data_IF_800344572776
#
_entry.id   IF_800344572776
#
_cell.length_a   1.000
_cell.length_b   1.000
_cell.length_c   1.000
_cell.angle_alpha   90.00
_cell.angle_beta   90.00
_cell.angle_gamma   90.00
#
_symmetry.space_group_name_H-M   'P 1'
#
loop_
_entity.id
_entity.type
_entity.pdbx_description
1 polymer ?
#
# COMPACT_ATOMS: atom_id res chain seq x y z
N UNK A 1 8.53 13.40 -7.10
CA UNK A 1 7.49 11.84 -7.47
C UNK A 1 6.41 11.80 -6.79
N UNK A 2 5.46 10.99 -7.29
CA UNK A 2 4.18 11.20 -6.87
C UNK A 2 3.55 9.44 -6.70
N UNK A 3 3.25 9.61 -5.21
CA UNK A 3 2.69 8.20 -5.03
C UNK A 3 1.20 7.92 -5.35
N UNK A 4 1.05 7.20 -5.83
CA UNK A 4 -0.86 7.06 -6.14
C UNK A 4 -1.27 5.35 -5.45
N UNK A 5 -2.21 5.58 -4.24
CA UNK A 5 -2.61 3.87 -3.41
C UNK A 5 -3.86 3.57 -4.29
N UNK A 6 -3.77 2.31 -4.96
CA UNK A 6 -5.08 2.30 -6.15
C UNK A 6 -5.22 0.69 -4.89
N UNK A 7 -4.60 0.18 -4.08
CA UNK A 7 -5.59 -0.93 -3.07
C UNK A 7 -4.63 -0.97 -1.53
N UNK A 8 -5.25 -0.85 -0.66
CA UNK A 8 -4.71 -0.34 1.01
C UNK A 8 -4.55 -1.31 1.88
N UNK A 9 -5.76 -2.42 1.59
CA UNK A 9 -6.14 -3.46 2.52
C UNK A 9 -5.31 -4.63 2.63
N UNK A 10 -4.97 -5.52 3.82
CA UNK A 10 -4.43 -6.85 3.56
C UNK A 10 -5.02 -7.42 3.89
N UNK A 11 -4.21 -8.48 3.54
CA UNK A 11 -5.02 -9.86 3.83
C UNK A 11 -6.45 -9.79 2.08
N UNK A 12 -7.57 -9.10 2.70
CA UNK A 12 -8.92 -9.78 2.10
C UNK A 12 -8.98 -8.05 1.50
N UNK A 13 -9.56 -8.10 0.32
CA UNK A 13 -10.55 -7.01 0.01
C UNK A 13 -11.92 -6.64 0.72
N UNK A 14 -12.10 -5.90 1.07
CA UNK A 14 -12.65 -5.13 2.00
C UNK A 14 -14.02 -4.24 1.43
N UNK A 15 -14.99 -4.62 0.93
CA UNK A 15 -15.63 -3.48 0.37
C UNK A 15 -16.83 -2.97 1.61
N UNK A 16 -17.41 -1.64 1.30
CA UNK A 16 -18.53 -1.29 1.83
C UNK A 16 -19.65 -1.99 1.93
N UNK A 17 -20.66 -2.65 2.74
CA UNK A 17 -22.08 -3.09 2.49
C UNK A 17 -23.03 -2.13 3.05
N UNK A 18 -24.15 -2.30 2.52
CA UNK A 18 -25.31 -1.16 2.21
C UNK A 18 -25.36 -0.77 3.73
N UNK A 19 -25.61 -1.53 4.69
CA UNK A 19 -25.19 -1.17 6.21
C UNK A 19 -24.63 0.07 6.87
N UNK A 20 -23.21 -0.33 6.26
CA UNK A 20 -22.00 0.61 6.36
C UNK A 20 -22.17 1.70 5.88
N UNK A 21 -22.67 1.97 4.86
CA UNK A 21 -22.89 3.09 3.93
C UNK A 21 -24.30 4.08 4.28
N UNK A 22 -25.40 3.66 4.81
CA UNK A 22 -26.69 4.35 5.55
C UNK A 22 -25.68 4.80 6.90
N UNK A 23 -25.18 3.93 7.65
CA UNK A 23 -24.68 4.53 8.90
C UNK A 23 -24.05 5.87 8.62
N UNK A 24 -23.01 5.59 7.43
CA UNK A 24 -22.29 7.31 7.09
C UNK A 24 -23.13 8.40 6.57
N UNK A 25 -24.17 7.93 5.94
CA UNK A 25 -25.47 9.07 5.59
C UNK A 25 -25.71 9.17 6.86
N UNK A 26 -26.50 8.86 7.97
CA UNK A 26 -27.17 9.02 8.96
C UNK A 26 -26.03 10.26 9.59
N UNK A 27 -24.34 9.61 10.29
CA UNK A 27 -23.66 10.46 10.65
C UNK A 27 -23.45 11.64 9.66
N UNK A 28 -23.56 11.85 8.52
CA UNK A 28 -23.32 13.03 7.84
C UNK A 28 -24.61 13.58 8.32
N UNK A 29 -25.96 13.42 8.02
CA UNK A 29 -26.86 14.46 8.64
C UNK A 29 -27.35 14.64 9.46
N UNK A 30 -26.71 13.84 10.79
CA UNK A 30 -26.89 14.52 12.05
C UNK A 30 -25.62 15.29 11.92
N UNK A 31 -24.20 15.49 11.66
CA UNK A 31 -23.65 16.78 11.71
C UNK A 31 -24.01 17.83 11.27
N UNK A 32 -24.72 17.81 9.58
CA UNK A 32 -25.47 18.67 8.90
C UNK A 32 -26.83 19.35 9.89
N UNK A 33 -27.44 19.15 10.89
CA UNK A 33 -28.06 19.41 11.62
C UNK A 33 -27.67 20.39 11.95
N UNK A 34 -28.75 22.19 11.83
CA UNK A 34 -28.95 23.24 12.07
C UNK A 34 -28.07 24.42 11.43
N UNK A 35 -27.26 23.93 10.27
CA UNK A 35 -26.97 23.84 9.27
C UNK A 35 -27.05 24.70 8.08
N UNK A 36 -27.05 25.66 7.56
CA UNK A 36 -27.49 25.99 6.20
C UNK A 36 -26.45 26.05 5.02
N UNK A 37 -27.10 25.75 4.08
CA UNK A 37 -26.53 25.49 2.56
C UNK A 37 -26.95 26.32 1.57
N UNK A 38 -26.42 27.48 1.09
CA UNK A 38 -26.91 28.02 0.17
C UNK A 38 -26.69 28.07 -1.29
N UNK A 39 -25.72 27.07 -1.61
CA UNK A 39 -24.82 26.29 -3.00
C UNK A 39 -24.24 25.11 -2.49
N UNK A 40 -23.97 24.16 -4.28
CA UNK A 40 -23.10 23.16 -3.78
C UNK A 40 -21.51 22.93 -3.37
N UNK A 41 -20.93 24.40 -3.22
CA UNK A 41 -19.95 24.64 -2.58
C UNK A 41 -19.63 24.78 -1.05
N UNK A 42 -20.91 24.98 -0.91
CA UNK A 42 -21.04 24.89 1.36
C UNK A 42 -20.96 23.82 1.23
N UNK A 43 -22.03 22.70 0.48
CA UNK A 43 -22.20 21.23 0.64
C UNK A 43 -20.65 20.68 0.94
N UNK A 44 -20.00 20.61 -0.71
CA UNK A 44 -18.43 20.28 -0.45
C UNK A 44 -17.83 20.33 0.77
N UNK A 45 -17.11 21.82 0.53
CA UNK A 45 -17.25 22.74 1.76
C UNK A 45 -16.80 21.64 3.13
N UNK A 46 -18.44 21.52 3.88
CA UNK A 46 -19.12 21.16 4.78
C UNK A 46 -18.60 19.17 4.86
N UNK A 47 -18.88 18.74 3.51
CA UNK A 47 -18.06 16.97 3.77
C UNK A 47 -16.63 16.80 3.67
N UNK A 48 -16.02 18.20 2.93
CA UNK A 48 -14.76 17.87 2.56
C UNK A 48 -13.99 18.57 4.37
N UNK A 49 -14.39 19.22 5.08
CA UNK A 49 -13.45 19.65 6.04
C UNK A 49 -14.28 19.14 7.35
N UNK A 50 -15.48 19.29 7.23
CA UNK A 50 -15.96 18.94 9.15
C UNK A 50 -16.61 17.71 9.05
N UNK A 51 -16.61 16.76 8.20
CA UNK A 51 -16.76 15.73 8.43
C UNK A 51 -15.51 14.64 8.26
N UNK A 52 -15.34 13.92 9.17
CA UNK A 52 -14.51 12.81 9.53
C UNK A 52 -14.41 11.46 8.19
N UNK A 53 -13.08 11.66 7.98
CA UNK A 53 -12.79 11.02 6.88
C UNK A 53 -13.61 9.57 6.97
N UNK A 54 -13.87 9.16 7.99
CA UNK A 54 -14.49 7.49 8.45
C UNK A 54 -16.02 7.74 7.67
N UNK A 55 -16.65 9.28 7.67
CA UNK A 55 -18.07 9.29 7.46
C UNK A 55 -18.14 9.63 6.00
N UNK A 56 -17.02 10.62 5.22
CA UNK A 56 -17.03 10.63 3.64
C UNK A 56 -16.17 9.91 2.85
N UNK A 57 -15.53 9.47 3.49
CA UNK A 57 -14.79 8.27 2.50
C UNK A 57 -14.81 6.92 3.15
N UNK A 58 -13.59 6.05 2.78
CA UNK A 58 -13.19 5.02 2.96
C UNK A 58 -12.00 4.41 2.85
N UNK A 59 -11.42 4.15 3.97
CA UNK A 59 -10.13 3.51 3.84
C UNK A 59 -9.79 2.29 3.08
N UNK A 60 -10.36 2.23 2.54
CA UNK A 60 -10.14 1.50 0.65
C UNK A 60 -11.03 0.30 0.77
N UNK A 61 -10.96 -0.55 -0.17
CA UNK A 61 -11.49 -1.85 -0.68
C UNK A 61 -10.76 -2.40 -1.23
N UNK A 62 -10.35 -2.51 -1.95
CA UNK A 62 -8.57 -3.30 -2.76
C UNK A 62 -7.71 -3.61 -2.07
N UNK A 63 -6.97 -5.23 -2.52
CA UNK A 63 -5.73 -4.96 -1.64
C UNK A 63 -4.67 -4.74 -2.38
N UNK A 64 -3.29 -4.98 -1.91
CA UNK A 64 -2.23 -3.95 -2.14
C UNK A 64 -1.84 -4.13 -3.57
N UNK A 65 -1.79 -2.52 -3.98
CA UNK A 65 -1.83 -2.02 -4.95
C UNK A 65 -0.94 -0.45 -4.87
N UNK A 66 0.19 -0.25 -5.07
CA UNK A 66 0.89 1.37 -4.96
C UNK A 66 1.81 2.16 -6.64
N UNK A 67 1.01 2.75 -7.10
CA UNK A 67 1.93 3.37 -8.16
C UNK A 67 2.31 4.44 -7.94
N UNK A 68 3.57 4.48 -8.24
CA UNK A 68 4.99 5.29 -8.05
C UNK A 68 5.14 5.78 -9.38
N UNK A 69 5.01 7.51 -9.06
CA UNK A 69 5.20 8.48 -10.81
C UNK A 69 6.36 8.63 -10.48
N UNK A 70 6.66 8.49 -11.91
CA UNK A 70 8.83 9.38 -11.42
C UNK A 70 9.59 9.36 -12.86
N UNK A 71 8.53 8.55 -14.04
CA UNK A 71 9.32 8.46 -15.46
C UNK A 71 8.49 8.13 -16.27
N UNK A 72 8.59 7.53 -17.29
CA UNK A 72 7.75 7.66 -18.27
C UNK A 72 7.39 6.20 -18.58
N UNK A 73 7.88 5.41 -17.80
CA UNK A 73 7.30 3.82 -17.88
C UNK A 73 6.84 3.79 -16.27
N UNK A 74 4.97 3.04 -15.81
CA UNK A 74 4.66 2.82 -15.31
C UNK A 74 5.63 1.82 -14.03
N UNK A 75 5.49 1.80 -13.05
CA UNK A 75 5.73 1.77 -11.89
C UNK A 75 4.82 1.42 -10.74
N UNK A 76 4.82 -0.31 -10.00
CA UNK A 76 3.88 -0.37 -9.32
C UNK A 76 4.25 -1.09 -8.66
N UNK A 77 3.86 -1.31 -7.46
CA UNK A 77 4.09 -2.17 -5.99
C UNK A 77 2.94 -3.16 -6.02
N UNK A 78 3.56 -4.37 -6.10
CA UNK A 78 2.05 -5.48 -6.08
C UNK A 78 0.74 -5.71 -6.76
N UNK A 79 0.29 -6.25 -6.71
CA UNK A 79 -0.82 -7.21 -7.72
C UNK A 79 -1.74 -7.49 -7.44
N UNK A 80 -2.19 -6.99 -6.01
CA UNK A 80 -3.48 -7.12 -5.59
C UNK A 80 -4.70 -6.23 -6.16
N UNK A 81 -6.11 -6.46 -5.56
CA UNK A 81 -7.28 -6.17 -6.51
C UNK A 81 -7.05 -4.68 -6.62
N UNK A 82 -6.12 -3.88 -6.15
CA UNK A 82 -6.33 -2.47 -6.50
C UNK A 82 -5.41 -2.23 -8.31
N UNK A 83 -4.88 -3.34 -8.54
CA UNK A 83 -4.34 -3.44 -10.29
C UNK A 83 -5.67 -3.56 -11.18
N UNK A 84 -6.36 -3.81 -10.41
CA UNK A 84 -7.65 -3.77 -11.60
C UNK A 84 -7.90 -2.42 -12.13
N UNK A 85 -8.25 -2.09 -10.70
CA UNK A 85 -8.59 -0.41 -10.85
C UNK A 85 -7.40 0.70 -11.08
N UNK A 86 -6.80 0.49 -11.18
CA UNK A 86 -5.03 0.91 -11.98
C UNK A 86 -5.42 0.42 -13.29
N UNK A 87 -5.97 -0.72 -13.87
CA UNK A 87 -5.73 -1.03 -14.94
C UNK A 87 -6.92 -0.54 -15.97
N UNK A 88 -8.17 -0.12 -15.52
CA UNK A 88 -9.15 0.86 -15.99
C UNK A 88 -9.14 1.66 -16.74
N UNK A 89 -8.65 3.03 -16.21
CA UNK A 89 -7.95 4.39 -16.99
C UNK A 89 -7.13 3.69 -18.18
N UNK A 90 -6.02 3.00 -17.77
CA UNK A 90 -4.60 2.32 -18.77
C UNK A 90 -5.69 1.69 -19.67
N UNK A 91 -6.62 1.18 -19.28
CA UNK A 91 -7.22 0.03 -20.83
C UNK A 91 -6.78 0.42 -22.04
N UNK A 92 -6.61 1.75 -22.46
CA UNK A 92 -6.66 1.80 -24.04
C UNK A 92 -4.84 2.70 -24.28
N UNK A 93 -4.64 2.76 -23.00
CA UNK A 93 -2.71 3.04 -23.38
C UNK A 93 -2.08 2.11 -23.22
N UNK A 94 -1.19 2.28 -24.38
CA UNK A 94 0.17 1.27 -24.84
C UNK A 94 1.31 1.67 -24.07
N UNK A 95 1.99 0.89 -23.32
CA UNK A 95 2.51 1.15 -21.81
C UNK A 95 3.93 0.21 -21.45
N UNK A 96 4.51 0.57 -21.04
CA UNK A 96 5.23 -0.61 -20.39
C UNK A 96 5.22 -0.42 -18.71
N UNK A 97 5.14 -1.51 -18.50
CA UNK A 97 4.82 -1.95 -16.28
C UNK A 97 5.61 -2.19 -15.93
N UNK A 98 6.18 -1.82 -14.88
CA UNK A 98 6.99 -2.17 -14.16
C UNK A 98 6.77 -2.54 -12.92
N UNK A 99 6.36 -3.93 -12.79
CA UNK A 99 5.56 -4.59 -11.17
C UNK A 99 6.40 -5.01 -10.55
N UNK A 100 6.64 -4.48 -9.24
CA UNK A 100 7.40 -5.27 -8.02
C UNK A 100 6.63 -5.89 -7.02
N UNK A 101 6.63 -7.17 -6.92
CA UNK A 101 5.99 -8.44 -5.95
C UNK A 101 7.44 -7.91 -4.71
N UNK A 102 6.03 -7.88 -3.29
CA UNK A 102 7.11 -7.65 -2.50
C UNK A 102 6.59 -9.63 -2.20
N UNK A 103 5.86 -10.41 -2.30
CA UNK A 103 5.79 -11.50 -1.98
C UNK A 103 4.51 -12.15 -2.83
N UNK A 104 4.77 -13.63 -2.21
CA UNK A 104 3.56 -14.41 -3.40
C UNK A 104 2.25 -14.48 -2.36
N UNK A 105 1.90 -14.41 -1.63
CA UNK A 105 0.47 -14.38 -0.95
C UNK A 105 -0.58 -13.32 -1.91
N UNK A 106 -1.74 -14.18 -1.91
CA UNK A 106 -2.75 -13.81 -2.49
C UNK A 106 -2.87 -12.47 -3.27
N UNK A 107 -3.54 -11.71 -1.79
CA UNK A 107 -3.75 -10.58 -1.38
C UNK A 107 -2.96 -9.20 -2.44
N UNK A 108 -1.20 -10.02 -2.82
CA UNK A 108 -0.65 -9.07 -3.11
C UNK A 108 -0.40 -9.54 -5.21
N UNK A 109 -1.17 -10.64 -5.60
CA UNK A 109 -1.13 -11.17 -6.52
C UNK A 109 -2.80 -11.32 -7.11
N UNK A 110 -3.82 -11.56 -6.63
CA UNK A 110 -5.06 -11.77 -7.30
C UNK A 110 -5.71 -10.48 -7.97
N UNK A 111 -5.30 -9.81 -8.16
CA UNK A 111 -5.82 -8.49 -9.15
C UNK A 111 -5.47 -9.01 -10.49
N UNK A 112 -3.59 -9.73 -10.70
CA UNK A 112 -3.52 -9.65 -11.86
C UNK A 112 -3.95 -10.39 -13.16
N UNK A 113 -4.91 -11.17 -12.88
CA UNK A 113 -5.94 -11.96 -13.64
C UNK A 113 -6.88 -10.95 -14.73
N UNK A 114 -7.27 -9.70 -13.50
CA UNK A 114 -8.12 -8.58 -13.86
C UNK A 114 -7.56 -7.61 -14.55
N UNK A 115 -6.36 -7.26 -14.48
CA UNK A 115 -5.07 -6.22 -14.97
C UNK A 115 -5.49 -6.28 -17.15
N UNK A 116 -6.23 -5.42 -17.13
CA UNK A 116 -6.67 -5.58 -18.61
C UNK A 116 -5.58 -4.84 -19.32
N UNK A 117 -4.43 -4.16 -19.24
CA UNK A 117 -3.62 -3.99 -20.15
C UNK A 117 -2.66 -4.92 -20.20
N UNK A 118 -3.15 -6.11 -19.59
CA UNK A 118 -1.87 -7.66 -20.14
C UNK A 118 -2.49 -8.18 -21.30
N UNK A 119 -4.15 -8.01 -21.38
CA UNK A 119 -4.59 -8.49 -22.57
C UNK A 119 -4.60 -8.10 -24.05
N UNK A 120 -3.92 -6.92 -23.91
CA UNK A 120 -3.65 -5.41 -24.79
C UNK A 120 -2.10 -5.89 -25.59
N UNK A 121 -2.31 -6.39 -26.96
CA UNK A 121 -1.03 -6.46 -27.46
C UNK A 121 -0.27 -5.28 -27.66
N UNK A 122 1.05 -5.43 -28.00
CA UNK A 122 1.83 -4.34 -27.83
C UNK A 122 2.18 -4.12 -26.42
N UNK A 123 1.38 -4.28 -25.28
CA UNK A 123 1.93 -3.79 -23.55
C UNK A 123 3.07 -4.35 -23.39
N UNK A 124 4.23 -4.25 -22.75
CA UNK A 124 5.43 -4.76 -22.09
C UNK A 124 4.66 -4.94 -20.61
N UNK A 125 5.08 -5.77 -19.78
CA UNK A 125 4.70 -6.22 -18.72
C UNK A 125 5.90 -6.68 -17.93
N UNK A 126 6.51 -6.23 -16.94
CA UNK A 126 8.14 -6.36 -16.76
C UNK A 126 7.65 -6.65 -14.91
N UNK A 127 7.48 -7.90 -14.52
CA UNK A 127 7.35 -8.37 -13.04
C UNK A 127 8.81 -9.22 -12.53
N UNK A 128 9.28 -7.70 -11.60
CA UNK A 128 10.48 -7.70 -10.75
C UNK A 128 10.10 -8.03 -9.56
N UNK A 129 11.03 -9.58 -8.90
CA UNK A 129 10.82 -10.12 -7.85
C UNK A 129 12.17 -10.93 -7.32
N UNK A 130 12.59 -10.86 -5.59
CA UNK A 130 13.48 -11.10 -5.44
C UNK A 130 12.92 -12.73 -4.86
N UNK A 131 11.51 -13.12 -4.88
CA UNK A 131 11.07 -14.32 -4.82
C UNK A 131 11.04 -15.24 -5.21
N UNK A 132 11.51 -15.73 -4.99
CA UNK A 132 12.01 -17.45 -6.15
C UNK A 132 10.46 -17.67 -7.14
N UNK A 133 10.01 -18.24 -8.25
CA UNK A 133 8.76 -18.74 -7.89
C UNK A 133 7.81 -18.04 -8.41
N UNK A 134 7.88 -16.51 -8.45
CA UNK A 134 7.17 -15.98 -9.27
C UNK A 134 6.29 -16.36 -10.35
N UNK A 135 7.06 -16.55 -11.56
CA UNK A 135 6.18 -16.96 -12.94
C UNK A 135 5.37 -18.32 -12.47
N UNK A 136 5.57 -19.01 -11.85
CA UNK A 136 4.79 -20.33 -11.12
C UNK A 136 3.36 -20.17 -10.65
N UNK A 137 3.76 -19.15 -10.30
CA UNK A 137 2.66 -18.54 -8.94
C UNK A 137 1.83 -17.99 -9.50
N UNK A 138 2.01 -17.13 -10.68
CA UNK A 138 1.13 -16.28 -11.77
C UNK A 138 0.54 -17.42 -12.80
N UNK A 139 1.32 -18.63 -12.88
CA UNK A 139 0.54 -19.66 -13.54
C UNK A 139 -0.52 -20.22 -13.07
N UNK A 140 0.00 -20.63 -11.60
CA UNK A 140 -1.03 -21.58 -10.92
C UNK A 140 -1.94 -20.60 -10.54
N UNK A 141 -2.17 -19.77 -10.24
CA UNK A 141 -3.16 -18.95 -10.32
C UNK A 141 -4.33 -18.64 -11.00
N UNK A 142 -3.61 -18.78 -12.59
CA UNK A 142 -4.25 -18.36 -13.63
C UNK A 142 -4.75 -19.72 -14.28
N UNK A 143 -4.57 -21.04 -13.59
CA UNK A 143 -4.90 -22.48 -14.08
C UNK A 143 -6.00 -23.01 -13.29
N UNK A 144 -6.88 -24.07 -14.41
CA UNK A 144 -7.84 -24.94 -14.04
C UNK A 144 -7.45 -25.60 -12.52
N UNK A 145 -8.20 -25.59 -11.35
CA UNK A 145 -9.95 -24.80 -11.46
C UNK A 145 -9.90 -23.51 -10.70
N UNK A 146 -8.82 -23.02 -10.22
CA UNK A 146 -8.81 -21.74 -9.91
C UNK A 146 -9.65 -20.59 -10.53
N UNK A 147 -9.07 -20.65 -12.47
CA UNK A 147 -9.14 -19.92 -13.01
C UNK A 147 -9.95 -19.65 -14.28
N UNK A 148 -10.52 -19.31 -14.94
CA UNK A 148 -11.33 -19.81 -16.46
C UNK A 148 -10.06 -19.33 -17.87
N UNK A 149 -9.50 -18.49 -17.21
CA UNK A 149 -8.57 -17.59 -18.52
C UNK A 149 -6.79 -18.23 -17.83
N UNK A 150 -6.52 -18.98 -18.52
CA UNK A 150 -5.10 -19.23 -18.68
C UNK A 150 -4.18 -18.04 -18.85
N UNK A 151 -3.01 -18.11 -17.84
CA UNK A 151 -1.85 -17.04 -18.30
C UNK A 151 -1.19 -16.81 -19.42
N UNK A 152 -1.64 -18.03 -19.88
CA UNK A 152 -1.08 -17.62 -21.63
C UNK A 152 -1.62 -16.99 -22.67
N UNK A 153 -3.44 -17.02 -22.15
CA UNK A 153 -4.10 -16.50 -23.04
C UNK A 153 -3.83 -14.69 -22.86
N UNK A 154 -3.18 -14.06 -21.92
CA UNK A 154 -3.01 -12.66 -22.35
C UNK A 154 -2.13 -12.02 -23.46
N UNK A 155 -2.24 -11.26 -23.74
CA UNK A 155 -1.48 -11.08 -25.49
C UNK A 155 -0.63 -9.77 -25.14
N UNK A 156 -0.02 -8.85 -24.37
CA UNK A 156 0.85 -8.90 -23.52
C UNK A 156 2.32 -9.19 -23.54
N UNK A 157 3.45 -8.75 -24.19
CA UNK A 157 5.21 -9.20 -24.08
C UNK A 157 5.24 -9.21 -21.78
N UNK A 158 5.07 -10.65 -21.61
CA UNK A 158 4.59 -10.42 -20.06
C UNK A 158 6.35 -11.07 -19.69
N UNK A 159 7.15 -10.49 -19.31
CA UNK A 159 8.39 -10.88 -18.75
C UNK A 159 8.83 -10.79 -17.35
N UNK A 160 9.37 -12.11 -16.73
CA UNK A 160 10.08 -11.75 -15.06
C UNK A 160 11.32 -12.11 -14.62
N UNK A 161 11.91 -10.87 -13.60
CA UNK A 161 12.61 -10.40 -13.91
C UNK A 161 13.53 -10.76 -12.56
N UNK A 162 14.36 -11.68 -12.06
CA UNK A 162 14.65 -11.88 -10.87
C UNK A 162 15.34 -10.45 -10.32
N UNK A 163 15.52 -10.21 -8.89
CA UNK A 163 16.08 -9.32 -8.29
C UNK A 163 17.14 -10.01 -7.31
N UNK A 164 17.96 -9.60 -7.00
CA UNK A 164 18.88 -10.20 -5.18
C UNK A 164 18.78 -8.81 -4.80
N UNK A 165 18.53 -8.96 -3.60
CA UNK A 165 18.05 -7.74 -2.50
C UNK A 165 19.41 -7.14 -1.84
N UNK A 166 19.65 -6.08 -1.39
CA UNK A 166 20.32 -5.09 -1.10
C UNK A 166 21.88 -4.78 -2.44
N UNK A 167 21.30 -5.22 -3.63
CA UNK A 167 21.58 -5.16 -5.06
C UNK A 167 20.86 -4.19 -5.41
N UNK A 168 21.38 -2.87 -5.73
CA UNK A 168 20.67 -1.41 -6.65
C UNK A 168 20.60 -1.79 -8.24
N UNK A 169 19.08 -1.56 -8.57
CA UNK A 169 19.03 -1.50 -10.40
C UNK A 169 18.60 -0.39 -10.75
N UNK A 170 18.92 -0.18 -11.65
CA UNK A 170 18.08 1.35 -12.35
C UNK A 170 17.27 0.60 -13.54
N UNK A 171 16.18 1.15 -13.28
CA UNK A 171 14.56 0.35 -13.50
C UNK A 171 14.16 1.57 -14.26
N UNK A 172 13.32 1.76 -15.31
CA UNK A 172 11.94 2.96 -15.17
C UNK A 172 12.95 4.42 -15.11
N UNK A 173 14.61 4.38 -15.00
CA UNK A 173 14.78 5.71 -15.02
C UNK A 173 14.93 6.16 -12.91
N UNK A 174 14.68 4.53 -12.51
CA UNK A 174 14.57 5.07 -10.91
C UNK A 174 15.45 4.10 -10.56
N UNK A 175 16.28 4.72 -8.97
CA UNK A 175 17.37 3.48 -8.68
C UNK A 175 15.83 2.33 -7.84
N UNK A 176 16.23 1.38 -7.60
CA UNK A 176 15.79 0.68 -6.94
C UNK A 176 16.55 -0.57 -6.17
N UNK A 177 16.30 -0.55 -4.94
CA UNK A 177 17.33 -1.38 -3.84
C UNK A 177 16.05 -2.31 -3.13
N UNK A 178 16.27 -3.27 -3.04
CA UNK A 178 15.30 -4.30 -2.29
C UNK A 178 15.77 -5.31 -0.99
N UNK A 179 14.89 -5.05 0.10
CA UNK A 179 15.48 -5.79 1.56
C UNK A 179 14.49 -6.53 1.29
N UNK A 180 15.14 -8.12 2.63
CA UNK A 180 14.49 -9.03 3.01
C UNK A 180 13.64 -8.43 4.35
N UNK A 181 12.37 -8.42 4.61
CA UNK A 181 11.74 -8.43 5.76
C UNK A 181 11.26 -10.06 6.43
N UNK A 182 10.97 -9.77 7.81
CA UNK A 182 10.37 -11.24 8.55
C UNK A 182 8.72 -10.87 8.32
N UNK A 183 8.76 -11.72 7.54
CA UNK A 183 7.05 -12.25 7.23
C UNK A 183 6.73 -14.17 7.22
N UNK A 184 6.20 -14.68 6.92
CA UNK A 184 5.94 -15.77 6.79
C UNK A 184 5.97 -16.34 5.21
N UNK A 185 6.91 -16.95 4.99
CA UNK A 185 6.80 -17.13 3.60
C UNK A 185 7.76 -16.19 2.66
N UNK A 186 8.78 -15.08 3.82
CA UNK A 186 9.71 -14.29 2.71
C UNK A 186 8.78 -13.25 2.48
N UNK A 187 9.17 -11.57 2.44
CA UNK A 187 8.70 -10.92 1.70
C UNK A 187 9.97 -9.48 1.67
N UNK A 188 9.68 -9.01 0.69
CA UNK A 188 10.63 -8.01 0.80
C UNK A 188 10.06 -6.75 0.37
N UNK A 189 10.54 -5.41 0.90
CA UNK A 189 10.91 -4.07 0.49
C UNK A 189 11.17 -3.55 -0.09
N UNK A 190 11.51 -2.34 -0.89
CA UNK A 190 11.77 -1.87 -1.88
C UNK A 190 12.00 -0.05 -1.90
N UNK A 191 13.06 0.50 -1.84
CA UNK A 191 13.42 1.46 -1.84
C UNK A 191 13.67 1.99 -3.42
N UNK A 192 12.92 3.17 -3.58
CA UNK A 192 12.63 3.90 -5.29
C UNK A 192 13.57 5.09 -4.67
N UNK A 193 14.58 5.75 -5.96
CA UNK A 193 15.32 6.82 -5.29
C UNK A 193 15.21 7.48 -6.59
N UNK A 194 14.48 8.79 -6.59
CA UNK A 194 15.26 9.42 -8.15
C UNK A 194 15.31 10.95 -8.29
N UNK A 195 16.24 11.74 -8.48
CA UNK A 195 16.25 13.36 -8.43
C UNK A 195 16.19 13.56 -7.25
N UNK A 196 16.81 12.93 -6.23
CA UNK A 196 17.00 13.41 -4.68
C UNK A 196 15.91 13.24 -3.79
N UNK A 197 14.70 12.26 -4.41
CA UNK A 197 13.42 11.80 -3.95
C UNK A 197 13.48 11.11 -3.33
N UNK A 198 12.73 10.05 -2.59
CA UNK A 198 12.93 8.62 -1.89
C UNK A 198 12.17 7.97 -1.59
N UNK A 199 11.14 6.85 -1.85
CA UNK A 199 9.98 6.33 -1.19
C UNK A 199 10.73 4.99 -0.99
N UNK A 200 9.83 4.57 0.31
CA UNK A 200 10.31 3.20 0.29
C UNK A 200 9.36 2.73 0.93
N UNK A 201 8.22 1.23 0.06
CA UNK A 201 7.72 -0.08 -0.14
C UNK A 201 7.80 -0.92 1.10
N UNK A 202 6.93 -0.59 2.02
CA UNK A 202 7.65 -2.02 3.44
C UNK A 202 6.30 -2.08 3.81
N UNK A 203 5.44 -3.16 2.83
CA UNK A 203 4.36 -3.88 3.19
C UNK A 203 5.14 -5.38 3.59
N UNK A 204 4.00 -6.03 4.81
CA UNK A 204 3.76 -7.47 5.14
C UNK A 204 5.31 -7.75 5.54
N UNK A 205 5.40 -6.84 7.03
CA UNK A 205 6.78 -7.30 7.53
C UNK A 205 6.34 -7.24 8.91
N UNK A 206 7.15 -7.86 9.96
CA UNK A 206 7.07 -7.96 11.54
C UNK A 206 8.54 -7.71 11.76
N UNK A 207 8.46 -6.40 12.46
CA UNK A 207 10.06 -6.25 13.29
C UNK A 207 9.87 -6.40 14.94
N UNK A 208 10.98 -7.50 15.43
CA UNK A 208 11.25 -7.23 16.60
C UNK A 208 12.50 -6.88 16.47
N UNK A 209 12.49 -6.32 17.99
CA UNK A 209 13.66 -5.52 18.90
C UNK A 209 14.32 -6.86 19.03
N UNK A 210 15.08 -7.42 19.31
CA UNK A 210 15.79 -8.49 19.78
C UNK A 210 17.50 -8.47 18.89
N UNK A 211 18.27 -8.85 20.27
CA UNK A 211 19.94 -8.67 20.16
C UNK A 211 20.51 -9.15 18.37
N UNK A 212 19.70 -9.98 17.93
CA UNK A 212 19.89 -11.12 16.81
C UNK A 212 19.45 -10.02 15.42
N UNK A 213 18.33 -9.37 16.07
CA UNK A 213 17.95 -8.81 14.78
C UNK A 213 18.41 -7.70 13.82
N UNK A 214 18.72 -8.13 12.81
CA UNK A 214 19.09 -6.66 11.77
C UNK A 214 18.35 -5.47 12.27
N UNK A 215 17.42 -4.91 13.12
CA UNK A 215 17.05 -3.46 13.24
C UNK A 215 17.93 -2.88 12.32
N UNK A 216 19.38 -2.69 12.50
CA UNK A 216 19.87 -1.69 12.51
C UNK A 216 19.90 -1.49 10.94
N UNK A 217 19.90 -2.88 9.80
CA UNK A 217 20.21 -3.19 8.35
C UNK A 217 18.33 -2.24 7.91
N UNK A 218 17.40 -2.66 8.70
CA UNK A 218 16.25 -1.73 8.33
C UNK A 218 16.42 -0.60 8.64
N UNK A 219 16.72 0.19 9.52
CA UNK A 219 16.72 1.52 9.41
C UNK A 219 17.54 2.38 8.67
N UNK A 220 19.04 1.61 8.51
CA UNK A 220 19.39 2.13 7.07
C UNK A 220 19.02 1.96 5.72
N UNK A 221 18.14 1.09 5.56
CA UNK A 221 17.10 1.01 4.54
C UNK A 221 16.39 2.09 4.38
N UNK A 222 15.87 2.39 5.67
CA UNK A 222 14.36 3.52 5.35
C UNK A 222 15.32 5.22 5.94
N UNK A 223 16.04 5.18 5.68
CA UNK A 223 16.83 6.41 6.02
C UNK A 223 16.72 7.55 5.32
N UNK A 224 16.23 8.80 6.38
CA UNK A 224 15.92 10.19 5.66
C UNK A 224 15.26 9.68 4.46
N UNK A 225 14.17 8.85 4.20
CA UNK A 225 13.02 8.63 3.14
C UNK A 225 12.19 9.71 3.16
N UNK A 226 11.61 10.17 2.26
CA UNK A 226 10.98 11.06 2.01
C UNK A 226 9.45 10.63 2.27
N UNK A 227 9.43 9.64 1.70
CA UNK A 227 7.81 8.85 2.43
C UNK A 227 8.35 7.11 2.05
N UNK A 228 7.57 6.73 3.79
CA UNK A 228 7.78 5.16 3.97
C UNK A 228 6.41 4.97 4.29
N UNK A 229 6.04 3.57 3.45
CA UNK A 229 4.91 3.00 3.05
C UNK A 229 4.94 2.07 4.21
N UNK A 230 4.32 1.72 5.01
CA UNK A 230 4.91 1.04 6.05
C UNK A 230 3.54 0.46 6.62
N UNK A 231 3.60 -0.96 6.77
CA UNK A 231 2.72 -2.24 7.21
C UNK A 231 2.20 -1.83 8.58
N UNK A 232 1.19 -1.33 9.12
CA UNK A 232 0.25 -1.48 10.28
C UNK A 232 -0.82 -1.94 10.34
N UNK A 233 -1.04 -3.01 10.04
CA UNK A 233 -1.89 -4.36 10.26
C UNK A 233 -2.86 -4.10 11.43
N UNK A 234 -2.08 -4.06 12.40
CA UNK A 234 -2.61 -4.22 13.77
C UNK A 234 -2.74 -2.88 14.55
N UNK A 235 -3.12 -2.99 15.61
CA UNK A 235 -3.22 -1.96 16.73
C UNK A 235 -1.83 -3.00 17.45
N UNK A 236 -1.52 -1.90 18.46
CA UNK A 236 -0.55 -2.79 19.83
C UNK A 236 -1.50 -3.70 20.38
N UNK A 237 -2.12 -3.79 20.74
CA UNK A 237 -2.97 -4.75 21.56
C UNK A 237 -3.28 -5.98 20.79
N UNK A 238 -3.44 -5.97 19.25
CA UNK A 238 -3.61 -7.54 18.50
C UNK A 238 -1.94 -7.72 18.14
N UNK A 239 -0.75 -7.45 17.70
CA UNK A 239 0.16 -7.38 17.64
C UNK A 239 1.13 -7.75 18.88
N UNK A 240 1.06 -7.70 20.29
CA UNK A 240 1.65 -8.75 21.31
C UNK A 240 0.33 -9.69 21.60
N UNK A 241 -0.92 -9.86 21.06
CA UNK A 241 -1.45 -10.72 21.88
C UNK A 241 -1.75 -11.78 20.44
N UNK A 242 -3.18 -12.42 20.44
CA UNK A 242 -3.59 -13.83 19.18
C UNK A 242 -2.63 -13.08 18.21
N UNK A 243 -2.00 -12.32 17.37
CA UNK A 243 -1.49 -11.98 16.24
C UNK A 243 -0.20 -12.06 16.27
N UNK A 244 0.79 -12.21 17.27
CA UNK A 244 1.98 -12.19 17.12
C UNK A 244 2.16 -13.20 16.32
N UNK A 245 3.91 -13.06 15.59
CA UNK A 245 4.30 -14.09 14.25
C UNK A 245 3.54 -14.30 13.28
N UNK A 246 2.47 -13.39 13.07
CA UNK A 246 1.75 -13.17 11.71
C UNK A 246 2.85 -12.62 10.84
N UNK A 247 3.56 -12.44 11.27
CA UNK A 247 4.54 -11.39 9.89
C UNK A 247 3.78 -9.81 9.88
N UNK A 248 3.42 -9.47 10.80
CA UNK A 248 2.62 -7.88 10.61
C UNK A 248 3.03 -6.77 11.45
N UNK A 249 3.67 -5.72 11.53
CA UNK A 249 3.93 -4.78 12.05
C UNK A 249 2.09 -4.07 12.66
N UNK A 250 2.37 -2.84 13.51
CA UNK A 250 1.75 -1.99 14.13
C UNK A 250 1.70 -0.46 14.30
N UNK A 251 1.03 0.16 14.55
CA UNK A 251 1.33 1.61 14.09
C UNK A 251 2.28 2.39 15.47
N UNK A 252 2.67 1.71 16.35
CA UNK A 252 3.47 2.10 17.24
C UNK A 252 4.82 1.52 16.87
N UNK A 253 4.93 1.04 16.59
CA UNK A 253 6.62 0.58 15.87
C UNK A 253 6.73 1.23 14.75
N UNK A 254 6.06 1.20 13.56
CA UNK A 254 5.99 2.25 12.44
C UNK A 254 6.64 3.60 13.01
N UNK A 255 6.04 4.37 14.29
CA UNK A 255 6.57 5.73 14.41
C UNK A 255 8.14 5.48 14.89
N UNK A 256 8.25 4.36 16.22
CA UNK A 256 9.69 4.25 16.35
C UNK A 256 10.63 4.20 15.49
N UNK A 257 10.16 3.38 14.39
CA UNK A 257 11.10 2.88 13.49
C UNK A 257 11.20 3.98 12.09
N UNK A 258 10.51 4.92 12.53
CA UNK A 258 10.21 6.47 11.40
C UNK A 258 10.63 7.43 11.88
N UNK A 259 10.55 7.48 13.34
CA UNK A 259 11.72 8.77 13.79
C UNK A 259 13.00 8.50 13.99
N UNK A 260 13.54 7.40 14.17
CA UNK A 260 14.98 6.46 14.71
C UNK A 260 15.05 6.93 12.70
N UNK A 261 15.05 6.46 11.86
CA UNK A 261 15.53 6.15 10.52
C UNK A 261 14.89 7.86 9.78
N UNK A 262 15.08 9.12 10.23
CA UNK A 262 14.65 9.90 10.55
C UNK A 262 13.68 10.84 8.94
N UNK A 263 13.00 9.08 8.92
CA UNK A 263 11.77 9.63 7.89
C UNK A 263 11.28 10.93 7.74
N UNK A 264 10.36 11.39 6.67
CA UNK A 264 10.44 12.99 6.74
C UNK A 264 8.31 12.20 6.77
N UNK A 265 7.82 11.32 5.94
CA UNK A 265 6.38 11.38 5.94
C UNK A 265 6.92 9.79 6.26
N UNK A 266 5.45 9.34 7.43
CA UNK A 266 4.96 7.72 7.28
C UNK A 266 3.46 7.83 6.95
N UNK A 267 3.44 6.81 6.03
CA UNK A 267 2.09 6.12 5.62
C UNK A 267 1.96 5.14 5.91
N UNK A 268 0.57 5.12 7.11
CA UNK A 268 0.33 3.37 7.23
C UNK A 268 -0.70 2.91 6.53
N UNK A 269 0.09 1.49 6.08
CA UNK A 269 -0.81 0.92 4.87
C UNK A 269 -0.94 -0.55 5.45
N UNK A 270 -1.61 -1.20 4.53
CA UNK A 270 -1.83 -2.72 4.72
C UNK A 270 -3.00 -2.87 6.22
N UNK A 271 -4.14 -2.69 5.71
CA UNK A 271 -5.07 -2.30 6.56
C UNK A 271 -5.89 -3.65 6.92
N UNK A 272 -5.69 -3.90 8.16
CA UNK A 272 -6.70 -4.65 8.50
C UNK A 272 -8.14 -4.99 8.50
N UNK A 273 -8.66 -6.40 7.83
CA UNK A 273 -9.86 -6.44 6.63
C UNK A 273 -10.97 -6.49 7.84
N UNK A 274 -11.22 -7.10 8.93
CA UNK A 274 -12.19 -6.43 9.65
C UNK A 274 -12.58 -5.57 10.11
N UNK A 275 -11.17 -4.61 10.37
CA UNK A 275 -11.44 -2.98 10.64
C UNK A 275 -12.75 -2.21 9.86
N UNK A 276 -13.50 -1.68 10.76
CA UNK A 276 -14.42 -0.23 10.58
C UNK A 276 -13.40 0.90 9.76
N UNK A 277 -14.28 1.85 9.45
CA UNK A 277 -13.41 3.03 9.11
C UNK A 277 -13.35 3.88 10.43
N UNK A 278 -13.90 3.84 11.38
CA UNK A 278 -14.13 4.79 12.28
C UNK A 278 -12.65 4.01 13.31
N UNK A 279 -12.32 2.53 13.40
CA UNK A 279 -11.19 2.41 14.03
C UNK A 279 -10.30 3.04 13.18
N UNK A 280 -9.96 3.12 12.76
CA UNK A 280 -8.75 4.22 10.99
C UNK A 280 -8.12 5.23 11.55
N UNK A 281 -10.23 6.09 11.76
CA UNK A 281 -9.62 7.05 11.98
C UNK A 281 -9.71 7.62 13.39
N UNK A 282 -9.42 6.84 14.96
CA UNK A 282 -9.00 6.35 15.90
C UNK A 282 -7.65 6.16 15.90
N UNK A 283 -7.64 4.84 15.49
CA UNK A 283 -5.61 4.97 14.69
C UNK A 283 -4.64 5.76 14.49
N UNK A 284 -5.44 6.25 13.12
CA UNK A 284 -4.27 7.69 13.12
C UNK A 284 -4.33 8.37 14.19
N UNK A 285 -5.44 9.40 14.80
CA UNK A 285 -5.34 9.87 15.83
C UNK A 285 -4.34 9.24 17.10
N UNK A 286 -4.63 7.98 17.48
CA UNK A 286 -3.48 7.83 18.76
C UNK A 286 -2.57 7.54 18.08
N UNK A 287 -1.81 7.36 16.88
CA UNK A 287 -0.52 7.29 16.32
C UNK A 287 -0.14 8.69 16.43
N UNK A 288 -0.70 9.91 16.01
CA UNK A 288 0.07 11.19 16.43
C UNK A 288 -0.06 11.72 17.43
N UNK A 289 -0.55 10.86 18.26
CA UNK A 289 -0.73 11.18 20.32
C UNK A 289 0.41 10.74 20.69
N UNK A 290 0.91 9.49 20.23
CA UNK A 290 2.18 8.91 20.57
C UNK A 290 3.15 9.39 19.94
N UNK A 291 3.14 9.83 18.55
CA UNK A 291 4.28 10.62 18.29
C UNK A 291 4.64 11.97 19.40
N UNK A 292 3.48 12.68 19.79
CA UNK A 292 4.08 13.87 20.17
C UNK A 292 4.18 13.46 21.82
N UNK A 293 3.90 12.16 22.44
CA UNK A 293 4.93 11.71 23.33
C UNK A 293 6.30 11.15 23.47
N UNK A 294 6.80 10.24 22.65
CA UNK A 294 7.78 9.85 22.12
C UNK A 294 8.89 11.17 21.69
N UNK A 295 8.02 12.11 21.23
CA UNK A 295 8.95 13.71 20.39
C UNK A 295 8.84 14.61 20.09
N UNK A 296 8.60 15.50 21.27
CA UNK A 296 8.01 16.63 21.11
C UNK A 296 8.45 17.72 19.85
N UNK A 297 9.16 17.71 19.53
CA UNK A 297 10.20 18.63 18.76
C UNK A 297 10.63 17.66 17.17
N UNK A 298 9.98 16.26 16.76
CA UNK A 298 9.73 15.40 15.60
C UNK A 298 8.39 16.12 14.35
N UNK A 299 9.19 16.36 13.09
CA UNK A 299 8.55 16.74 11.73
C UNK A 299 8.20 15.63 11.47
N UNK A 300 7.83 14.53 12.05
CA UNK A 300 7.31 13.42 10.86
C UNK A 300 5.68 13.66 10.90
N UNK A 301 5.38 13.17 9.45
CA UNK A 301 4.20 13.82 9.28
C UNK A 301 3.49 12.33 8.97
N UNK A 302 2.67 11.88 9.94
CA UNK A 302 1.13 10.89 9.66
C UNK A 302 0.30 10.92 9.09
N UNK A 303 0.25 10.04 7.81
CA UNK A 303 -1.15 9.74 6.89
C UNK A 303 -1.33 8.40 7.24
N UNK A 304 -2.97 7.88 7.14
CA UNK A 304 -3.34 6.68 6.82
C UNK A 304 -3.45 6.75 5.27
N UNK A 305 -3.24 5.48 4.94
CA UNK A 305 -3.76 4.94 3.41
C UNK A 305 -4.82 5.21 3.11
N UNK A 306 -4.96 5.17 2.01
CA UNK A 306 -6.94 4.96 1.74
C UNK A 306 -6.98 4.94 -0.05
N UNK A 307 -7.59 4.02 -0.56
CA UNK A 307 -7.76 3.77 -2.23
C UNK A 307 -7.89 5.38 -2.60
N UNK A 308 -7.07 5.58 -3.75
CA UNK A 308 -7.30 7.21 -4.21
C UNK A 308 -6.28 8.14 -3.47
N UNK A 309 -5.88 8.16 -2.52
CA UNK A 309 -5.13 8.82 -1.76
C UNK A 309 -3.81 9.00 -2.66
N UNK A 310 -3.44 10.40 -2.97
CA UNK A 310 -2.06 10.97 -4.01
C UNK A 310 -1.47 11.45 -2.56
N UNK A 311 -0.13 11.19 -2.92
CA UNK A 311 1.49 12.14 -1.76
C UNK A 311 2.31 12.27 -3.16
N UNK A 312 2.41 13.34 -2.97
CA UNK A 312 3.84 14.10 -4.01
C UNK A 312 4.88 14.55 -2.85
N UNK A 313 5.78 14.05 -3.42
CA UNK A 313 7.22 13.92 -2.70
C UNK A 313 7.87 15.47 -3.06
#
# INVERSE_FOLDING_TARGET
MLVHFWGTRGSLPSSLNAEKVRQKIIKALRAAQGKTFENDSDLEEFVDRELPFAVRGAYGGNSSCVEIRGGDEYILCDAGTGLRDFGQPAANARGVYNIFLSHLHWDHLQGFPFFTPAYIPGNRIKIYSIHPGVEEAFVTQQSPPFFPVPFHAMRAEITFHPLQHDVVYEIAGVRVRGMMQHHPGDSYGYRFEKDGQSVVYSTDSEHKKDAENPVYAYLDFIRETDLLIFDAQYTLLDAIGDKENWGHSNNILAVELAVEGMVKRLCLFHHEHTYDDDVFDELLEDTRTYLRILSETSTLEIAMAYDGLEIKI
#
